data_IF_008707753323
#
_entry.id   IF_008707753323
#
_cell.length_a   1.000
_cell.length_b   1.000
_cell.length_c   1.000
_cell.angle_alpha   90.00
_cell.angle_beta   90.00
_cell.angle_gamma   90.00
#
_symmetry.space_group_name_H-M   'P 1'
#
loop_
_entity.id
_entity.type
_entity.pdbx_description
1 polymer ?
#
# COMPACT_ATOMS: atom_id res chain seq x y z
N UNK A 1 -11.61 11.33 -29.53
CA UNK A 1 -11.57 12.86 -28.19
C UNK A 1 -13.20 12.32 -27.66
N UNK A 2 -13.49 12.40 -26.62
CA UNK A 2 -13.99 11.65 -25.80
C UNK A 2 -15.72 12.71 -26.14
N UNK A 3 -16.83 12.35 -26.22
CA UNK A 3 -17.82 13.04 -26.24
C UNK A 3 -18.02 13.84 -25.06
N UNK A 4 -18.35 14.99 -25.17
CA UNK A 4 -19.24 16.23 -24.38
C UNK A 4 -20.47 16.55 -24.92
N UNK A 5 -21.34 17.00 -23.85
CA UNK A 5 -22.83 17.33 -23.39
C UNK A 5 -22.36 19.01 -24.07
N UNK A 6 -23.40 19.76 -24.52
CA UNK A 6 -23.77 21.06 -24.80
C UNK A 6 -23.08 22.16 -23.41
N UNK A 7 -22.76 21.40 -22.52
CA UNK A 7 -22.47 22.21 -21.60
C UNK A 7 -20.78 21.84 -21.04
N UNK A 8 -20.23 20.86 -21.64
CA UNK A 8 -19.34 20.52 -21.89
C UNK A 8 -18.40 19.28 -21.13
N UNK A 9 -19.93 18.87 -20.27
CA UNK A 9 -19.48 17.62 -19.49
C UNK A 9 -19.53 16.22 -20.15
N UNK A 10 -18.21 15.76 -19.93
CA UNK A 10 -18.77 13.73 -20.40
C UNK A 10 -19.81 13.29 -20.28
N UNK A 11 -20.62 12.78 -21.76
CA UNK A 11 -21.62 11.88 -21.38
C UNK A 11 -21.18 10.80 -20.91
N UNK A 12 -22.56 10.35 -20.44
CA UNK A 12 -22.04 8.97 -19.56
C UNK A 12 -22.08 7.96 -20.26
N UNK A 13 -20.69 7.37 -19.56
CA UNK A 13 -20.03 6.30 -20.41
C UNK A 13 -18.86 6.63 -21.08
N UNK A 14 -18.79 8.22 -21.27
CA UNK A 14 -17.18 8.17 -22.10
C UNK A 14 -16.57 8.74 -21.01
N UNK A 15 -15.20 8.90 -20.86
CA UNK A 15 -14.01 9.36 -20.29
C UNK A 15 -13.54 9.64 -21.07
N UNK A 16 -12.62 10.88 -20.36
CA UNK A 16 -11.22 11.86 -20.98
C UNK A 16 -10.12 11.02 -21.17
N UNK A 17 -10.19 9.30 -20.46
CA UNK A 17 -8.92 8.77 -20.41
C UNK A 17 -9.43 7.39 -20.20
N UNK A 18 -10.41 7.10 -21.83
CA UNK A 18 -10.57 5.58 -21.65
C UNK A 18 -10.19 4.40 -21.56
N UNK A 19 -8.87 4.63 -21.96
CA UNK A 19 -7.32 3.52 -21.53
C UNK A 19 -6.93 3.74 -20.56
N UNK A 20 -7.45 4.44 -19.51
CA UNK A 20 -6.94 4.47 -18.05
C UNK A 20 -5.65 5.04 -17.92
N UNK A 21 -4.63 4.91 -16.87
CA UNK A 21 -3.53 5.21 -16.67
C UNK A 21 -2.95 3.95 -17.58
N UNK A 22 -1.77 4.41 -18.50
CA UNK A 22 -0.86 3.67 -18.89
C UNK A 22 -0.11 2.85 -18.22
N UNK A 23 0.04 1.75 -18.16
CA UNK A 23 0.82 0.23 -17.57
C UNK A 23 2.37 0.91 -17.44
N UNK A 24 2.83 0.70 -16.54
CA UNK A 24 4.36 1.07 -16.37
C UNK A 24 5.14 0.05 -17.02
N UNK A 25 5.99 0.25 -18.02
CA UNK A 25 6.77 -0.73 -18.62
C UNK A 25 7.79 -2.06 -18.13
N UNK A 26 7.41 -2.98 -18.60
CA UNK A 26 7.86 -3.82 -17.89
C UNK A 26 9.44 -4.11 -17.73
N UNK A 27 10.29 -3.44 -18.55
CA UNK A 27 11.54 -2.93 -18.36
C UNK A 27 11.97 -2.06 -16.94
N UNK A 28 11.62 -0.92 -17.36
CA UNK A 28 11.19 0.04 -15.91
C UNK A 28 11.12 -1.17 -14.14
N UNK A 29 10.19 -2.02 -14.46
CA UNK A 29 9.49 -2.28 -13.55
C UNK A 29 11.00 -3.31 -13.13
N UNK A 30 11.39 -4.10 -14.14
CA UNK A 30 12.63 -4.73 -13.98
C UNK A 30 13.85 -4.36 -13.33
N UNK A 31 14.05 -3.34 -13.66
CA UNK A 31 14.86 -2.28 -12.79
C UNK A 31 15.19 -1.71 -12.02
N UNK A 32 13.88 -1.28 -11.78
CA UNK A 32 13.22 -0.76 -9.95
C UNK A 32 13.82 -2.27 -9.27
N UNK A 33 13.09 -3.22 -9.44
CA UNK A 33 13.20 -4.36 -8.64
C UNK A 33 14.50 -4.88 -8.51
N UNK A 34 15.72 -4.59 -9.25
CA UNK A 34 16.67 -4.63 -9.29
C UNK A 34 17.54 -3.33 -8.38
N UNK A 35 17.45 -2.55 -8.16
CA UNK A 35 17.65 -1.60 -7.53
C UNK A 35 17.25 -1.62 -5.79
N UNK A 36 16.19 -2.39 -5.73
CA UNK A 36 15.90 -2.72 -4.47
C UNK A 36 16.47 -3.16 -2.90
N UNK A 37 17.87 -4.00 -3.47
CA UNK A 37 18.91 -4.06 -2.92
C UNK A 37 19.90 -2.49 -1.95
N UNK A 38 20.34 -2.02 -3.38
CA UNK A 38 20.84 -0.69 -3.07
C UNK A 38 20.00 0.51 -2.58
N UNK A 39 18.98 0.26 -2.69
CA UNK A 39 18.13 1.24 -2.15
C UNK A 39 17.94 1.04 -0.42
N UNK A 40 17.89 -0.13 -0.21
CA UNK A 40 17.80 -0.62 1.68
C UNK A 40 18.75 -0.57 1.88
N UNK A 41 20.33 -0.77 1.32
CA UNK A 41 21.47 -0.50 1.79
C UNK A 41 22.03 1.26 2.12
N UNK A 42 20.73 2.13 1.27
CA UNK A 42 21.03 3.60 0.96
C UNK A 42 20.49 3.87 2.24
N UNK A 43 19.41 3.70 2.64
CA UNK A 43 18.63 3.94 3.76
C UNK A 43 19.43 3.36 4.86
N UNK A 44 20.02 2.12 5.15
CA UNK A 44 20.60 2.10 6.84
C UNK A 44 22.15 2.95 6.39
N UNK A 45 22.51 3.03 5.61
CA UNK A 45 23.57 4.15 5.61
C UNK A 45 22.86 5.44 6.25
N UNK A 46 22.13 5.92 5.28
CA UNK A 46 21.40 7.44 5.85
C UNK A 46 21.16 7.66 7.40
N UNK A 47 20.89 6.56 7.98
CA UNK A 47 20.37 6.27 9.15
C UNK A 47 21.50 6.82 10.40
N UNK A 48 22.64 6.70 9.96
CA UNK A 48 23.96 6.91 10.70
C UNK A 48 24.85 8.17 10.36
N UNK A 49 24.52 8.83 9.03
CA UNK A 49 25.07 9.78 8.28
C UNK A 49 25.05 11.14 8.96
N UNK A 50 26.34 11.58 9.59
CA UNK A 50 26.13 12.89 10.18
C UNK A 50 25.68 14.11 9.22
N UNK A 51 26.54 13.71 7.54
CA UNK A 51 25.81 14.71 6.79
C UNK A 51 24.66 14.91 6.77
N UNK A 52 23.49 14.21 6.92
CA UNK A 52 22.48 13.81 6.81
C UNK A 52 21.79 14.77 7.61
N UNK A 53 20.60 15.60 7.12
CA UNK A 53 20.24 16.64 7.98
C UNK A 53 18.85 15.37 9.34
N UNK A 54 19.21 15.50 10.39
CA UNK A 54 18.39 14.73 11.47
C UNK A 54 16.87 14.44 10.97
N UNK A 55 15.87 15.44 10.19
CA UNK A 55 15.05 14.62 9.34
C UNK A 55 15.28 13.49 8.53
N UNK A 56 16.07 13.62 7.43
CA UNK A 56 16.15 12.69 6.62
C UNK A 56 16.95 11.29 7.06
N UNK A 57 17.44 11.53 8.48
CA UNK A 57 17.51 10.17 9.29
C UNK A 57 16.49 9.58 9.86
N UNK A 58 15.59 10.25 10.31
CA UNK A 58 14.44 10.09 11.47
C UNK A 58 13.17 9.30 9.62
N UNK A 59 13.57 9.79 8.65
CA UNK A 59 12.35 9.52 7.56
C UNK A 59 12.63 8.03 7.12
N UNK A 60 14.16 8.02 7.01
CA UNK A 60 15.28 6.68 6.66
C UNK A 60 14.94 5.65 7.89
N UNK A 61 15.17 5.95 9.02
CA UNK A 61 14.78 4.76 9.96
C UNK A 61 13.59 4.40 10.32
N UNK A 62 12.49 5.27 9.82
CA UNK A 62 11.27 5.01 10.20
C UNK A 62 10.56 3.71 8.46
N UNK A 63 10.94 4.11 7.50
CA UNK A 63 10.99 3.45 6.15
C UNK A 63 11.44 2.23 6.58
N UNK A 64 12.36 1.83 6.86
CA UNK A 64 13.04 0.79 7.54
C UNK A 64 12.06 -0.14 8.43
N UNK A 65 12.03 0.46 9.22
CA UNK A 65 10.71 -0.22 10.10
C UNK A 65 9.72 -0.01 9.58
N UNK A 66 8.96 0.48 8.48
CA UNK A 66 7.62 -0.08 7.79
C UNK A 66 7.82 -1.21 7.36
N UNK A 67 9.06 -1.20 6.39
CA UNK A 67 9.15 -3.08 5.57
C UNK A 67 8.98 -3.79 7.02
N UNK A 68 9.57 -4.11 7.62
CA UNK A 68 9.89 -4.41 8.67
C UNK A 68 8.74 -5.25 9.47
N UNK A 69 7.99 -4.17 10.31
CA UNK A 69 6.49 -4.40 11.31
C UNK A 69 5.54 -3.81 10.47
N UNK A 70 5.72 -3.34 9.09
CA UNK A 70 4.31 -2.83 8.80
C UNK A 70 4.19 -1.33 9.00
N UNK A 71 2.92 -0.73 8.45
CA UNK A 71 2.32 0.29 8.33
C UNK A 71 1.16 0.08 10.11
N UNK A 72 1.30 1.06 10.69
CA UNK A 72 0.09 1.06 11.69
C UNK A 72 -1.35 0.91 10.71
N UNK A 73 -2.38 0.23 11.21
CA UNK A 73 -3.63 0.13 10.56
C UNK A 73 -4.53 1.31 10.68
N UNK A 74 -4.83 1.42 9.52
CA UNK A 74 -6.05 2.34 9.35
C UNK A 74 -7.12 2.06 10.65
N UNK A 75 -7.78 2.97 11.19
CA UNK A 75 -8.43 2.98 11.86
C UNK A 75 -10.09 2.80 11.11
N UNK A 76 -10.87 1.64 10.68
CA UNK A 76 -12.38 2.08 10.23
C UNK A 76 -12.78 2.48 11.38
N UNK A 77 -13.53 3.81 10.62
CA UNK A 77 -15.03 4.35 11.47
C UNK A 77 -16.03 2.98 10.74
N UNK A 78 -16.64 2.25 11.62
CA UNK A 78 -17.97 1.70 11.49
C UNK A 78 -18.22 0.89 12.51
N UNK A 79 -19.22 1.20 12.99
CA UNK A 79 -20.53 0.05 13.44
C UNK A 79 -20.57 -0.92 12.86
N UNK A 80 -19.26 -2.13 13.42
CA UNK A 80 -19.01 -3.21 13.00
C UNK A 80 -20.10 -4.25 14.04
N UNK A 81 -20.78 -4.46 13.12
CA UNK A 81 -21.95 -5.79 14.00
C UNK A 81 -21.20 -6.75 13.25
N UNK A 82 -20.05 -7.05 14.07
CA UNK A 82 -18.93 -8.76 13.58
C UNK A 82 -19.60 -9.30 14.69
N UNK A 83 -20.32 -10.56 13.75
CA UNK A 83 -20.69 -11.62 15.12
C UNK A 83 -19.88 -12.78 14.60
N UNK A 84 -18.77 -12.83 15.22
CA UNK A 84 -17.79 -13.75 15.66
C UNK A 84 -18.23 -15.31 15.79
N UNK A 85 -18.01 -15.98 14.62
CA UNK A 85 -18.96 -17.24 14.42
C UNK A 85 -17.51 -18.72 15.08
N UNK A 86 -17.74 -19.05 16.23
CA UNK A 86 -16.63 -20.02 16.15
C UNK A 86 -17.02 -21.00 16.20
N UNK A 87 -16.83 -22.07 15.15
CA UNK A 87 -16.92 -23.31 14.72
C UNK A 87 -16.31 -24.38 15.63
N UNK A 88 -16.46 -24.71 16.59
CA UNK A 88 -15.73 -25.38 17.57
C UNK A 88 -15.84 -26.95 16.58
N UNK A 89 -14.46 -27.35 16.58
CA UNK A 89 -13.96 -28.43 16.07
C UNK A 89 -14.65 -30.05 16.88
N UNK A 90 -14.96 -31.51 16.44
CA UNK A 90 -15.98 -32.21 17.17
C UNK A 90 -15.01 -32.06 18.49
N UNK A 91 -14.03 -32.47 18.59
CA UNK A 91 -13.20 -32.75 19.60
C UNK A 91 -13.25 -31.92 20.87
N UNK A 92 -14.21 -30.99 20.46
CA UNK A 92 -14.67 -29.79 21.84
C UNK A 92 -16.17 -30.11 22.27
N UNK A 93 -17.18 -31.06 21.38
CA UNK A 93 -18.09 -31.30 22.19
C UNK A 93 -17.88 -32.69 23.48
N UNK A 94 -17.03 -33.31 23.28
CA UNK A 94 -16.48 -34.41 24.70
C UNK A 94 -16.67 -33.45 25.61
N UNK A 95 -16.77 -32.27 25.86
CA UNK A 95 -15.85 -31.29 26.87
C UNK A 95 -17.03 -30.73 27.17
N UNK A 96 -18.42 -30.91 26.69
CA UNK A 96 -19.26 -30.03 26.89
C UNK A 96 -20.62 -31.17 27.55
N UNK A 97 -20.71 -32.37 27.56
CA UNK A 97 -21.59 -33.37 28.29
C UNK A 97 -21.02 -33.21 29.80
#
# INVERSE_FOLDING_TARGET
>A
MAQRDRRGRFVKGESGNPGGRPKVPDEVKTILKGATVQAAQLLVETITSEEASYSMRLDAAKEVLNRVYGKSPQPIDGELDAVVQFVLGAEARELAE
#
